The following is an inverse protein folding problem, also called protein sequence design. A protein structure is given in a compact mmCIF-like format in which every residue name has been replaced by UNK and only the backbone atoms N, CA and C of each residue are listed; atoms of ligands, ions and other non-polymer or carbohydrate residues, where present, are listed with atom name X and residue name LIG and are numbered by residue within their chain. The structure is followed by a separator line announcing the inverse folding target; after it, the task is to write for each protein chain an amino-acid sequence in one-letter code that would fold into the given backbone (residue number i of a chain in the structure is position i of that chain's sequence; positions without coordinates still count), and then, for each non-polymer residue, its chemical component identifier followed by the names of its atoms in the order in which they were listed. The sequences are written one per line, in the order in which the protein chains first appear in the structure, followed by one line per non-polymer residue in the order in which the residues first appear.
data_IF_431403992587
#
_entry.id   IF_431403992587
#
_cell.length_a   1.000
_cell.length_b   1.000
_cell.length_c   1.000
_cell.angle_alpha   90.00
_cell.angle_beta   90.00
_cell.angle_gamma   90.00
#
_symmetry.space_group_name_H-M   'P 1'
#
loop_
_entity.id
_entity.type
_entity.pdbx_description
1 polymer ?
2 non-polymer ?
3 non-polymer ?
4 water ?
#
# COMPACT_ATOMS: atom_id res chain seq x y z
N UNK A 1 -13.12 10.53 7.22
CA UNK A 1 -12.56 9.77 6.11
C UNK A 1 -11.45 8.82 6.52
N UNK A 2 -11.61 7.55 6.16
CA UNK A 2 -10.68 6.54 6.62
C UNK A 2 -9.49 6.50 5.67
N UNK A 3 -8.29 6.52 6.24
CA UNK A 3 -7.06 6.42 5.46
C UNK A 3 -6.43 5.06 5.73
N UNK A 4 -6.29 4.26 4.68
CA UNK A 4 -5.71 2.93 4.84
C UNK A 4 -4.40 2.89 4.09
N UNK A 5 -3.37 2.30 4.69
CA UNK A 5 -2.08 2.17 4.00
C UNK A 5 -1.81 0.70 3.74
N UNK A 6 -1.29 0.40 2.56
CA UNK A 6 -1.01 -0.99 2.17
C UNK A 6 0.49 -1.17 1.95
N UNK A 7 1.06 -2.14 2.63
CA UNK A 7 2.48 -2.41 2.50
C UNK A 7 2.71 -3.92 2.39
N UNK A 8 3.78 -4.29 1.68
CA UNK A 8 4.22 -5.68 1.62
C UNK A 8 5.65 -5.77 2.16
N UNK A 9 5.91 -6.77 2.98
CA UNK A 9 7.22 -6.96 3.56
C UNK A 9 7.63 -8.43 3.47
N UNK A 10 8.92 -8.70 3.62
CA UNK A 10 9.40 -10.08 3.64
C UNK A 10 9.35 -10.65 5.06
N UNK A 11 9.90 -11.85 5.23
CA UNK A 11 9.73 -12.58 6.48
C UNK A 11 10.40 -11.88 7.64
N UNK A 12 11.32 -10.97 7.33
CA UNK A 12 12.05 -10.24 8.37
C UNK A 12 11.59 -8.80 8.51
N UNK A 13 10.40 -8.51 7.97
CA UNK A 13 9.80 -7.18 7.95
C UNK A 13 10.52 -6.18 7.05
N UNK A 14 11.31 -6.67 6.10
CA UNK A 14 12.05 -5.76 5.24
C UNK A 14 11.24 -5.50 3.97
N UNK A 15 11.20 -4.24 3.56
CA UNK A 15 10.44 -3.84 2.38
C UNK A 15 11.38 -3.70 1.20
N UNK A 16 10.99 -4.27 0.06
CA UNK A 16 11.76 -4.14 -1.16
C UNK A 16 11.61 -2.76 -1.75
N UNK A 17 12.36 -2.49 -2.82
CA UNK A 17 12.38 -1.19 -3.46
C UNK A 17 11.01 -0.52 -3.65
N UNK A 18 10.85 0.66 -3.06
CA UNK A 18 9.67 1.50 -3.26
C UNK A 18 8.36 0.82 -2.88
N UNK A 19 8.43 -0.16 -2.00
CA UNK A 19 7.23 -0.93 -1.63
C UNK A 19 6.65 -1.64 -2.86
N UNK A 20 7.55 -2.09 -3.74
CA UNK A 20 7.23 -2.94 -4.88
C UNK A 20 7.90 -4.30 -4.70
N UNK A 21 7.15 -5.37 -4.97
CA UNK A 21 7.72 -6.72 -4.90
C UNK A 21 8.70 -6.94 -6.06
N UNK A 22 9.71 -7.77 -5.85
CA UNK A 22 10.75 -8.04 -6.86
C UNK A 22 10.29 -9.07 -7.89
N UNK A 23 10.97 -9.10 -9.04
CA UNK A 23 10.73 -10.12 -10.05
C UNK A 23 9.27 -10.27 -10.49
N UNK A 24 8.55 -9.15 -10.52
CA UNK A 24 7.17 -9.14 -11.01
C UNK A 24 6.23 -9.96 -10.12
N UNK A 25 6.67 -10.31 -8.92
CA UNK A 25 5.81 -11.01 -7.96
C UNK A 25 4.48 -10.30 -7.84
N UNK A 26 3.38 -10.99 -8.19
CA UNK A 26 2.07 -10.35 -8.30
C UNK A 26 1.30 -10.34 -6.98
N UNK A 27 1.89 -10.96 -5.96
CA UNK A 27 1.18 -11.14 -4.69
C UNK A 27 0.49 -9.87 -4.24
N UNK A 28 1.26 -8.80 -4.02
CA UNK A 28 0.69 -7.59 -3.44
C UNK A 28 -0.22 -6.87 -4.44
N UNK A 29 0.14 -6.86 -5.71
CA UNK A 29 -0.68 -6.17 -6.70
C UNK A 29 -2.08 -6.77 -6.81
N UNK A 30 -2.16 -8.10 -6.76
CA UNK A 30 -3.44 -8.79 -6.82
C UNK A 30 -4.30 -8.39 -5.63
N UNK A 31 -3.67 -8.32 -4.45
CA UNK A 31 -4.37 -7.97 -3.23
C UNK A 31 -4.86 -6.53 -3.27
N UNK A 32 -4.01 -5.65 -3.78
CA UNK A 32 -4.36 -4.23 -3.87
C UNK A 32 -5.56 -4.06 -4.79
N UNK A 33 -5.55 -4.79 -5.90
CA UNK A 33 -6.69 -4.77 -6.83
C UNK A 33 -7.98 -5.17 -6.10
N UNK A 34 -7.99 -6.36 -5.52
CA UNK A 34 -9.17 -6.86 -4.83
C UNK A 34 -9.66 -5.93 -3.71
N UNK A 35 -8.73 -5.47 -2.89
CA UNK A 35 -9.03 -4.71 -1.66
C UNK A 35 -9.51 -3.27 -1.90
N UNK A 36 -8.99 -2.63 -2.93
CA UNK A 36 -9.28 -1.22 -3.13
C UNK A 36 -10.36 -0.94 -4.16
N UNK A 37 -10.99 -2.00 -4.68
CA UNK A 37 -12.09 -1.83 -5.63
C UNK A 37 -13.14 -0.88 -5.06
N UNK A 38 -13.54 0.11 -5.85
CA UNK A 38 -14.58 1.03 -5.43
C UNK A 38 -14.16 2.22 -4.58
N UNK A 39 -12.88 2.34 -4.29
CA UNK A 39 -12.37 3.48 -3.53
C UNK A 39 -11.09 4.00 -4.14
N UNK A 40 -10.74 5.25 -3.84
CA UNK A 40 -9.51 5.76 -4.46
C UNK A 40 -8.27 5.00 -4.01
N UNK A 41 -7.40 4.77 -4.99
CA UNK A 41 -6.10 4.17 -4.77
C UNK A 41 -5.06 5.25 -5.04
N UNK A 42 -4.31 5.59 -4.00
CA UNK A 42 -3.26 6.62 -4.06
C UNK A 42 -1.93 5.90 -4.12
N UNK A 43 -1.14 6.21 -5.14
CA UNK A 43 0.12 5.50 -5.38
C UNK A 43 1.28 6.50 -5.50
N UNK A 44 2.48 6.10 -5.09
CA UNK A 44 3.67 6.82 -5.49
C UNK A 44 3.92 6.52 -6.97
N UNK A 45 4.69 7.36 -7.66
CA UNK A 45 4.87 7.15 -9.09
C UNK A 45 5.54 5.80 -9.39
N UNK A 46 6.42 5.36 -8.49
CA UNK A 46 7.10 4.09 -8.72
C UNK A 46 6.16 2.88 -8.59
N UNK A 47 5.19 2.97 -7.69
CA UNK A 47 4.19 1.91 -7.59
C UNK A 47 3.28 1.88 -8.81
N UNK A 48 2.83 3.06 -9.23
CA UNK A 48 1.99 3.13 -10.43
C UNK A 48 2.74 2.59 -11.65
N UNK A 49 3.99 3.02 -11.80
CA UNK A 49 4.80 2.63 -12.94
C UNK A 49 5.02 1.11 -12.98
N UNK A 50 5.08 0.49 -11.80
CA UNK A 50 5.24 -0.96 -11.71
C UNK A 50 3.98 -1.67 -12.20
N UNK A 51 2.83 -1.10 -11.87
CA UNK A 51 1.53 -1.59 -12.36
C UNK A 51 1.41 -1.32 -13.87
N UNK A 52 1.71 -0.08 -14.26
CA UNK A 52 1.78 0.29 -15.67
C UNK A 52 0.47 0.71 -16.30
N UNK A 53 -0.58 0.81 -15.47
CA UNK A 53 -1.89 1.19 -15.94
C UNK A 53 -2.76 1.52 -14.74
N UNK A 54 -3.84 2.29 -14.97
CA UNK A 54 -4.80 2.56 -13.89
C UNK A 54 -5.58 1.28 -13.61
N UNK A 55 -5.89 0.99 -12.36
CA UNK A 55 -6.74 -0.16 -12.05
C UNK A 55 -8.20 0.24 -12.26
N UNK A 56 -9.01 -0.68 -12.82
CA UNK A 56 -10.39 -0.36 -13.20
C UNK A 56 -11.31 -0.16 -12.01
N UNK A 57 -12.38 0.61 -12.17
CA UNK A 57 -13.42 0.70 -11.17
C UNK A 57 -13.05 1.48 -9.92
N UNK A 58 -12.10 2.40 -10.06
CA UNK A 58 -11.72 3.24 -8.94
C UNK A 58 -10.89 4.42 -9.43
N UNK A 59 -10.84 5.46 -8.61
CA UNK A 59 -9.95 6.57 -8.87
C UNK A 59 -8.53 6.11 -8.60
N UNK A 60 -7.64 6.46 -9.54
CA UNK A 60 -6.22 6.21 -9.39
C UNK A 60 -5.52 7.55 -9.30
N UNK A 61 -4.88 7.79 -8.16
CA UNK A 61 -4.21 9.07 -7.91
C UNK A 61 -2.73 8.80 -7.66
N UNK A 62 -1.88 9.45 -8.44
CA UNK A 62 -0.44 9.32 -8.24
C UNK A 62 0.03 10.54 -7.48
N UNK A 63 0.73 10.32 -6.38
CA UNK A 63 1.25 11.45 -5.62
C UNK A 63 2.76 11.58 -5.86
N UNK A 64 3.17 12.76 -6.32
CA UNK A 64 4.56 13.01 -6.70
C UNK A 64 4.86 14.51 -6.60
N UNK A 65 6.06 14.85 -6.14
CA UNK A 65 6.45 16.25 -6.08
C UNK A 65 6.60 16.83 -7.49
N UNK A 66 6.79 15.94 -8.47
CA UNK A 66 7.10 16.34 -9.82
C UNK A 66 5.94 17.06 -10.49
N UNK A 67 6.10 18.37 -10.72
CA UNK A 67 5.01 19.19 -11.26
C UNK A 67 4.81 19.07 -12.76
N UNK A 68 5.67 18.31 -13.43
CA UNK A 68 5.58 18.12 -14.87
C UNK A 68 5.25 16.69 -15.25
N UNK A 69 4.66 15.95 -14.31
CA UNK A 69 4.37 14.54 -14.49
C UNK A 69 2.88 14.35 -14.81
N UNK A 70 2.60 13.68 -15.92
CA UNK A 70 1.23 13.51 -16.41
C UNK A 70 0.95 12.07 -16.80
N UNK A 71 -0.22 11.57 -16.43
CA UNK A 71 -0.57 10.18 -16.67
C UNK A 71 -1.98 10.05 -17.21
N UNK A 72 -2.14 9.40 -18.35
CA UNK A 72 -3.47 9.20 -18.93
C UNK A 72 -4.32 8.30 -18.02
N UNK A 73 -5.55 8.73 -17.77
CA UNK A 73 -6.48 7.90 -17.02
C UNK A 73 -6.23 7.89 -15.52
N UNK A 74 -5.28 8.71 -15.07
CA UNK A 74 -5.01 8.88 -13.65
C UNK A 74 -4.97 10.36 -13.29
N UNK A 75 -5.21 10.63 -12.01
CA UNK A 75 -5.10 11.97 -11.49
C UNK A 75 -3.72 12.07 -10.87
N UNK A 76 -3.12 13.26 -10.90
CA UNK A 76 -1.81 13.49 -10.28
C UNK A 76 -1.89 14.55 -9.19
N UNK A 77 -1.42 14.19 -7.99
CA UNK A 77 -1.40 15.10 -6.85
C UNK A 77 0.06 15.29 -6.45
N UNK A 78 0.38 16.46 -5.90
CA UNK A 78 1.76 16.81 -5.61
C UNK A 78 2.08 16.97 -4.13
N UNK A 79 1.12 16.67 -3.27
CA UNK A 79 1.32 16.78 -1.83
C UNK A 79 0.23 16.00 -1.11
N UNK A 80 0.44 15.78 0.19
CA UNK A 80 -0.60 15.20 1.04
C UNK A 80 -1.88 16.04 0.96
N UNK A 81 -1.71 17.35 1.12
CA UNK A 81 -2.85 18.25 1.03
C UNK A 81 -3.63 18.08 -0.29
N UNK A 82 -2.92 17.97 -1.40
CA UNK A 82 -3.61 17.87 -2.68
C UNK A 82 -4.37 16.55 -2.79
N UNK A 83 -3.79 15.48 -2.27
CA UNK A 83 -4.49 14.21 -2.21
C UNK A 83 -5.77 14.34 -1.37
N UNK A 84 -5.66 14.94 -0.20
CA UNK A 84 -6.85 15.08 0.63
C UNK A 84 -7.92 15.97 -0.04
N UNK A 85 -7.48 17.01 -0.73
CA UNK A 85 -8.42 17.89 -1.44
C UNK A 85 -9.16 17.12 -2.53
N UNK A 86 -8.43 16.31 -3.29
CA UNK A 86 -9.06 15.50 -4.34
C UNK A 86 -10.06 14.52 -3.73
N UNK A 87 -9.76 14.06 -2.51
CA UNK A 87 -10.55 13.00 -1.89
C UNK A 87 -11.47 13.50 -0.79
N UNK A 88 -11.74 14.79 -0.78
CA UNK A 88 -12.46 15.38 0.36
C UNK A 88 -13.88 14.82 0.50
N UNK A 89 -14.42 14.28 -0.59
CA UNK A 89 -15.77 13.71 -0.52
C UNK A 89 -15.79 12.19 -0.54
N UNK A 90 -14.63 11.57 -0.29
CA UNK A 90 -14.53 10.11 -0.26
C UNK A 90 -14.61 9.60 1.17
N UNK A 91 -15.28 8.48 1.37
CA UNK A 91 -15.40 7.93 2.71
C UNK A 91 -14.14 7.19 3.16
N UNK A 92 -13.39 6.65 2.20
CA UNK A 92 -12.16 5.94 2.52
C UNK A 92 -11.21 6.00 1.33
N UNK A 93 -9.92 6.09 1.61
CA UNK A 93 -8.90 6.03 0.57
C UNK A 93 -7.82 5.03 0.97
N UNK A 94 -7.17 4.46 -0.04
CA UNK A 94 -6.12 3.48 0.18
C UNK A 94 -4.83 4.00 -0.42
N UNK A 95 -3.75 3.92 0.32
CA UNK A 95 -2.46 4.43 -0.13
C UNK A 95 -1.45 3.31 -0.24
N UNK A 96 -0.83 3.20 -1.42
CA UNK A 96 0.12 2.14 -1.76
C UNK A 96 1.39 2.84 -2.28
N UNK A 97 2.33 3.10 -1.39
CA UNK A 97 3.55 3.80 -1.75
C UNK A 97 4.76 3.43 -0.92
N UNK A 98 5.88 4.09 -1.21
CA UNK A 98 7.13 3.86 -0.51
C UNK A 98 7.30 4.54 0.84
N UNK A 99 8.52 4.47 1.35
CA UNK A 99 8.82 4.98 2.68
C UNK A 99 8.52 6.45 2.84
N UNK A 100 8.82 7.24 1.81
CA UNK A 100 8.59 8.68 1.88
C UNK A 100 7.10 8.96 2.00
N UNK A 101 6.31 8.22 1.25
CA UNK A 101 4.86 8.39 1.22
C UNK A 101 4.21 7.89 2.52
N UNK A 102 4.73 6.79 3.04
CA UNK A 102 4.29 6.30 4.34
C UNK A 102 4.55 7.36 5.42
N UNK A 103 5.76 7.90 5.43
CA UNK A 103 6.10 8.95 6.39
C UNK A 103 5.18 10.17 6.26
N UNK A 104 4.88 10.55 5.01
CA UNK A 104 4.04 11.71 4.75
C UNK A 104 2.63 11.55 5.28
N UNK A 105 2.08 10.34 5.18
CA UNK A 105 0.69 10.13 5.53
C UNK A 105 0.51 9.56 6.93
N UNK A 106 1.61 9.13 7.55
CA UNK A 106 1.53 8.41 8.83
C UNK A 106 0.59 9.03 9.88
N UNK A 107 0.67 10.35 10.10
CA UNK A 107 -0.16 10.94 11.16
C UNK A 107 -1.66 10.79 10.93
N UNK A 108 -2.06 10.40 9.72
CA UNK A 108 -3.46 10.36 9.32
C UNK A 108 -3.97 8.94 9.05
N UNK A 109 -3.06 7.97 9.15
CA UNK A 109 -3.41 6.59 8.82
C UNK A 109 -4.26 5.93 9.91
N UNK A 110 -5.40 5.37 9.51
CA UNK A 110 -6.32 4.71 10.43
C UNK A 110 -6.17 3.20 10.41
N UNK A 111 -5.78 2.66 9.26
CA UNK A 111 -5.71 1.22 9.08
C UNK A 111 -4.49 0.84 8.27
N UNK A 112 -3.75 -0.17 8.74
CA UNK A 112 -2.62 -0.72 8.01
C UNK A 112 -2.93 -2.12 7.50
N UNK A 113 -2.68 -2.35 6.21
CA UNK A 113 -2.82 -3.68 5.60
C UNK A 113 -1.43 -4.14 5.29
N UNK A 114 -0.93 -5.10 6.07
CA UNK A 114 0.42 -5.62 5.87
C UNK A 114 0.40 -7.01 5.25
N UNK A 115 1.02 -7.14 4.08
CA UNK A 115 1.16 -8.46 3.47
C UNK A 115 2.56 -8.94 3.85
N UNK A 116 2.64 -10.05 4.56
CA UNK A 116 3.94 -10.56 4.97
C UNK A 116 4.22 -11.83 4.21
N UNK A 117 5.28 -11.79 3.42
CA UNK A 117 5.68 -12.94 2.62
C UNK A 117 6.68 -13.76 3.43
N UNK A 118 6.48 -15.08 3.45
CA UNK A 118 7.38 -15.97 4.19
C UNK A 118 8.60 -16.38 3.35
N UNK A 119 9.40 -15.37 3.01
CA UNK A 119 10.64 -15.55 2.27
C UNK A 119 11.45 -14.29 2.50
N UNK A 120 12.77 -14.38 2.39
CA UNK A 120 13.61 -13.21 2.54
C UNK A 120 13.97 -12.66 1.16
N UNK A 121 13.82 -11.36 0.99
CA UNK A 121 14.18 -10.68 -0.25
C UNK A 121 15.12 -9.52 0.06
N UNK A 122 16.04 -9.22 -0.86
CA UNK A 122 16.92 -8.07 -0.69
C UNK A 122 16.09 -6.79 -0.57
N UNK A 123 16.39 -5.99 0.44
CA UNK A 123 15.66 -4.78 0.71
C UNK A 123 16.47 -3.92 1.66
N UNK A 124 16.20 -2.61 1.67
CA UNK A 124 17.00 -1.68 2.46
C UNK A 124 16.16 -0.89 3.48
N UNK A 125 14.90 -1.27 3.65
CA UNK A 125 14.05 -0.62 4.64
C UNK A 125 13.35 -1.61 5.55
N UNK A 126 13.65 -1.53 6.84
CA UNK A 126 12.99 -2.35 7.84
C UNK A 126 11.75 -1.65 8.36
N UNK A 127 10.62 -2.37 8.38
CA UNK A 127 9.36 -1.86 8.90
C UNK A 127 9.15 -2.38 10.31
N UNK A 128 9.22 -1.47 11.30
CA UNK A 128 9.25 -1.87 12.70
C UNK A 128 8.01 -2.62 13.12
N UNK A 129 8.16 -3.37 14.21
CA UNK A 129 7.06 -4.10 14.79
C UNK A 129 5.92 -3.13 15.11
N UNK A 130 4.70 -3.64 15.02
CA UNK A 130 3.54 -2.82 15.32
C UNK A 130 3.47 -2.58 16.83
N UNK A 131 3.21 -1.33 17.21
CA UNK A 131 3.01 -0.98 18.60
C UNK A 131 1.59 -1.36 19.00
N UNK A 132 1.44 -2.50 19.67
CA UNK A 132 0.11 -3.05 19.91
C UNK A 132 -0.63 -2.36 21.05
N UNK A 133 -0.02 -1.35 21.66
CA UNK A 133 -0.73 -0.50 22.60
C UNK A 133 -1.57 0.53 21.85
N UNK A 134 -1.25 0.74 20.57
CA UNK A 134 -1.99 1.73 19.81
C UNK A 134 -2.59 1.17 18.52
N UNK A 135 -2.29 -0.07 18.21
CA UNK A 135 -2.90 -0.75 17.08
C UNK A 135 -3.54 -2.05 17.55
N UNK A 136 -4.66 -2.41 16.94
CA UNK A 136 -5.28 -3.71 17.18
C UNK A 136 -5.31 -4.49 15.87
N UNK A 137 -5.03 -5.79 15.93
CA UNK A 137 -5.12 -6.59 14.72
C UNK A 137 -6.57 -7.01 14.51
N UNK A 138 -7.16 -6.55 13.42
CA UNK A 138 -8.58 -6.80 13.15
C UNK A 138 -8.78 -8.23 12.64
N UNK A 139 -7.93 -8.66 11.72
CA UNK A 139 -7.94 -10.04 11.25
C UNK A 139 -6.60 -10.42 10.63
N UNK A 140 -6.42 -11.73 10.47
CA UNK A 140 -5.31 -12.26 9.71
C UNK A 140 -5.88 -13.22 8.68
N UNK A 141 -5.40 -13.14 7.44
CA UNK A 141 -5.96 -13.95 6.37
C UNK A 141 -4.82 -14.57 5.57
N UNK A 142 -4.86 -15.89 5.40
CA UNK A 142 -3.83 -16.57 4.64
C UNK A 142 -3.96 -16.26 3.16
N UNK A 143 -2.83 -15.93 2.53
CA UNK A 143 -2.82 -15.64 1.10
C UNK A 143 -2.89 -16.92 0.27
N UNK A 144 -3.34 -16.78 -0.97
CA UNK A 144 -3.47 -17.90 -1.87
C UNK A 144 -2.15 -18.17 -2.58
N UNK A 145 -1.50 -19.26 -2.20
CA UNK A 145 -0.27 -19.72 -2.83
C UNK A 145 -0.60 -20.49 -4.10
N UNK A 146 0.04 -20.13 -5.20
CA UNK A 146 -0.15 -20.82 -6.47
C UNK A 146 1.09 -20.73 -7.33
N UNK A 147 0.94 -21.00 -8.63
CA UNK A 147 2.04 -20.95 -9.57
C UNK A 147 2.73 -19.59 -9.53
N UNK A 148 1.94 -18.53 -9.64
CA UNK A 148 2.48 -17.18 -9.72
C UNK A 148 2.93 -16.63 -8.36
N UNK A 149 2.40 -17.25 -7.30
CA UNK A 149 2.74 -16.83 -5.94
C UNK A 149 3.18 -18.04 -5.11
N UNK A 150 4.47 -18.40 -5.23
CA UNK A 150 5.04 -19.66 -4.73
C UNK A 150 5.27 -19.71 -3.22
N UNK A 151 5.29 -18.56 -2.56
CA UNK A 151 5.62 -18.51 -1.14
C UNK A 151 4.37 -18.41 -0.28
N UNK A 152 4.45 -18.91 0.95
CA UNK A 152 3.39 -18.72 1.93
C UNK A 152 3.36 -17.24 2.28
N UNK A 153 2.17 -16.70 2.47
CA UNK A 153 2.05 -15.29 2.84
C UNK A 153 0.72 -15.04 3.54
N UNK A 154 0.69 -14.02 4.39
CA UNK A 154 -0.49 -13.70 5.19
C UNK A 154 -0.77 -12.22 5.14
N UNK A 155 -2.05 -11.87 5.13
CA UNK A 155 -2.45 -10.49 5.26
C UNK A 155 -2.79 -10.23 6.71
N UNK A 156 -2.14 -9.22 7.29
CA UNK A 156 -2.38 -8.80 8.65
C UNK A 156 -2.95 -7.40 8.59
N UNK A 157 -4.17 -7.23 9.09
CA UNK A 157 -4.81 -5.93 8.99
C UNK A 157 -5.05 -5.32 10.37
N UNK A 158 -4.57 -4.10 10.57
CA UNK A 158 -4.59 -3.45 11.87
C UNK A 158 -5.37 -2.15 11.80
N UNK A 159 -5.98 -1.77 12.92
CA UNK A 159 -6.72 -0.52 13.00
C UNK A 159 -6.21 0.31 14.17
N UNK A 160 -5.97 1.59 13.92
CA UNK A 160 -5.47 2.46 14.97
C UNK A 160 -6.55 2.70 16.00
N UNK A 161 -6.26 2.33 17.23
CA UNK A 161 -7.22 2.43 18.31
C UNK A 161 -7.45 3.86 18.76
N UNK A 162 -6.56 4.39 19.59
CA UNK A 162 -6.69 5.77 20.06
C UNK A 162 -6.70 6.74 18.88
#
# INVERSE_FOLDING_TARGET
MIVSFMVAMDENRVIGKDNNLPWRLPSELQYVKKTTMGHPLIMGRKNYEAIGRPLPGRRNIIVTRNEGYHVEGCEVAHSVEEVFELCKNEEEIFIFGGAQIYDLFLPYVDKLYITKIHHAFEGDTFFPEMDMTNWKEVFVEKGLTDEKNPYTYYYHVYEKQQ
#
